data_IF_603292046949
#
_entry.id   IF_603292046949
#
_cell.length_a   1.000
_cell.length_b   1.000
_cell.length_c   1.000
_cell.angle_alpha   90.00
_cell.angle_beta   90.00
_cell.angle_gamma   90.00
#
_symmetry.space_group_name_H-M   'P 1'
#
loop_
_entity.id
_entity.type
_entity.pdbx_description
1 polymer ?
#
# COMPACT_ATOMS: atom_id res chain seq x y z
N UNK A 1 -3.21 -2.75 13.04
CA UNK A 1 -3.76 -3.68 12.24
C UNK A 1 -2.13 -3.85 11.10
N UNK A 2 -2.21 -4.86 10.53
CA UNK A 2 -1.35 -5.20 9.40
C UNK A 2 -1.71 -6.17 8.03
N UNK A 3 -1.88 -5.60 7.37
CA UNK A 3 -2.36 -5.53 5.87
C UNK A 3 -1.42 -6.55 5.10
N UNK A 4 -1.56 -7.31 4.53
CA UNK A 4 -0.38 -8.28 3.60
C UNK A 4 -0.51 -9.54 2.60
N UNK A 5 -0.08 -9.80 1.77
CA UNK A 5 -0.53 -10.78 0.87
C UNK A 5 -1.92 -10.46 -0.07
N UNK A 6 -2.03 -9.54 -0.52
CA UNK A 6 -2.70 -9.18 -1.57
C UNK A 6 -2.67 -9.87 -2.46
N UNK A 7 -4.28 -10.27 -3.12
CA UNK A 7 -4.24 -10.93 -4.02
C UNK A 7 -4.34 -9.99 -5.69
N UNK A 8 -3.44 -10.10 -6.37
CA UNK A 8 -3.30 -9.21 -7.76
C UNK A 8 -3.61 -10.23 -8.99
N UNK A 9 -3.84 -11.70 -8.79
CA UNK A 9 -3.84 -11.88 -10.03
C UNK A 9 -4.60 -13.25 -9.58
N UNK A 10 -5.99 -13.97 -10.10
CA UNK A 10 -6.30 -14.70 -10.33
C UNK A 10 -6.53 -15.31 -11.85
N UNK A 11 -5.26 -16.44 -12.24
CA UNK A 11 -5.83 -17.19 -13.24
C UNK A 11 -3.97 -17.87 -13.29
N UNK A 12 -4.09 -18.96 -14.22
CA UNK A 12 -3.19 -19.43 -14.57
C UNK A 12 -2.31 -18.81 -15.79
N UNK A 13 -1.55 -17.97 -15.80
CA UNK A 13 -0.64 -17.11 -16.29
C UNK A 13 0.95 -17.79 -16.27
N UNK A 14 1.46 -18.39 -16.99
CA UNK A 14 2.90 -18.45 -17.12
C UNK A 14 3.83 -17.07 -16.70
N UNK A 15 4.50 -17.71 -15.48
CA UNK A 15 5.68 -16.46 -15.05
C UNK A 15 6.39 -15.84 -15.95
N UNK A 16 6.48 -16.43 -17.49
CA UNK A 16 7.52 -15.91 -18.33
C UNK A 16 7.50 -14.48 -18.75
N UNK A 17 5.96 -13.72 -18.17
CA UNK A 17 5.64 -12.45 -19.40
C UNK A 17 5.26 -11.46 -18.02
N UNK A 18 6.20 -11.58 -17.05
CA UNK A 18 6.41 -10.24 -16.24
C UNK A 18 7.71 -9.26 -16.23
N UNK A 19 7.93 -9.03 -17.68
CA UNK A 19 8.44 -7.40 -17.49
C UNK A 19 7.47 -6.85 -17.29
N UNK A 20 8.44 -6.37 -16.06
CA UNK A 20 7.76 -4.67 -15.58
C UNK A 20 7.44 -3.50 -16.75
N UNK A 21 5.86 -4.08 -17.20
CA UNK A 21 5.66 -3.08 -18.18
C UNK A 21 4.85 -1.21 -17.60
N UNK A 22 6.21 -0.73 -17.71
CA UNK A 22 6.00 0.45 -17.56
C UNK A 22 5.11 1.65 -18.59
N UNK A 23 4.27 2.02 -18.40
CA UNK A 23 3.13 2.80 -19.15
C UNK A 23 3.82 3.81 -19.60
N UNK A 24 3.83 4.11 -20.75
CA UNK A 24 4.87 5.28 -21.06
C UNK A 24 4.46 6.33 -20.54
N UNK A 25 5.21 7.50 -19.62
CA UNK A 25 4.50 8.83 -19.69
C UNK A 25 3.79 9.51 -20.37
N UNK A 26 3.86 9.72 -21.53
CA UNK A 26 2.92 10.01 -22.37
C UNK A 26 1.49 9.27 -22.80
N UNK A 27 1.82 7.83 -22.27
CA UNK A 27 0.38 7.43 -22.54
C UNK A 27 -0.62 7.60 -20.85
N UNK A 28 0.43 7.97 -20.12
CA UNK A 28 -0.09 8.26 -18.55
C UNK A 28 -0.93 9.32 -18.83
N UNK A 29 0.04 10.48 -19.01
CA UNK A 29 -0.41 11.87 -19.77
C UNK A 29 -1.94 12.26 -19.99
N UNK A 30 -2.15 11.06 -21.72
CA UNK A 30 -3.11 10.93 -22.13
C UNK A 30 -4.35 10.48 -21.63
N UNK A 31 -4.12 9.89 -20.82
CA UNK A 31 -5.17 8.76 -19.76
C UNK A 31 -5.74 9.98 -18.99
N UNK A 32 -4.61 10.45 -18.14
CA UNK A 32 -4.90 11.70 -17.30
C UNK A 32 -5.76 13.21 -17.44
N UNK A 33 -5.68 13.20 -18.85
CA UNK A 33 -6.29 14.55 -19.46
C UNK A 33 -7.15 13.95 -19.78
N UNK A 34 -7.60 12.75 -20.32
CA UNK A 34 -8.95 12.44 -20.52
C UNK A 34 -10.30 12.51 -19.45
N UNK A 35 -9.77 12.74 -18.12
CA UNK A 35 -10.16 11.92 -16.98
C UNK A 35 -10.34 10.95 -16.60
N UNK A 36 -9.64 9.93 -17.29
CA UNK A 36 -10.07 8.09 -17.31
C UNK A 36 -8.63 7.74 -16.45
N UNK A 37 -7.86 8.27 -15.50
CA UNK A 37 -6.66 8.48 -14.42
C UNK A 37 -6.99 6.68 -14.61
N UNK A 38 -8.72 6.09 -13.80
CA UNK A 38 -9.04 4.76 -13.25
C UNK A 38 -8.61 3.73 -14.41
N UNK A 39 -8.41 3.82 -16.08
CA UNK A 39 -8.28 2.96 -16.94
C UNK A 39 -6.80 3.17 -17.19
N UNK A 40 -5.85 3.98 -16.83
CA UNK A 40 -4.80 3.60 -16.64
C UNK A 40 -3.78 2.65 -16.06
N UNK A 41 -4.71 1.90 -14.43
CA UNK A 41 -4.04 1.13 -13.91
C UNK A 41 -4.62 -0.47 -14.21
N UNK A 42 -6.03 -0.04 -15.44
CA UNK A 42 -7.22 -1.36 -15.50
C UNK A 42 -5.71 -2.71 -16.01
N UNK A 43 -4.54 -1.79 -16.61
CA UNK A 43 -3.06 -2.82 -17.61
C UNK A 43 -2.32 -3.24 -17.19
N UNK A 44 -2.33 -3.24 -16.13
CA UNK A 44 -0.88 -2.82 -14.95
C UNK A 44 -1.06 -4.50 -14.05
N UNK A 45 -0.25 -5.14 -14.31
CA UNK A 45 0.07 -6.65 -14.16
C UNK A 45 1.13 -6.43 -12.61
N UNK A 46 0.55 -6.88 -11.37
CA UNK A 46 1.49 -6.87 -10.36
C UNK A 46 1.72 -8.81 -9.93
N UNK A 47 3.14 -8.74 -9.51
CA UNK A 47 3.53 -10.02 -9.12
C UNK A 47 2.29 -9.83 -7.54
N UNK A 48 2.00 -11.27 -7.20
CA UNK A 48 1.85 -11.72 -5.79
C UNK A 48 3.54 -11.65 -4.74
N UNK A 49 2.79 -11.02 -3.95
CA UNK A 49 3.84 -10.80 -2.82
C UNK A 49 3.52 -11.85 -1.51
N UNK A 50 4.14 -12.96 -1.89
CA UNK A 50 4.14 -13.98 -0.85
C UNK A 50 5.02 -13.62 0.42
N UNK A 51 5.61 -13.12 0.46
CA UNK A 51 6.93 -12.70 1.93
C UNK A 51 5.97 -11.72 2.60
N UNK A 52 5.03 -10.81 2.31
CA UNK A 52 4.62 -10.14 2.96
C UNK A 52 3.07 -10.53 3.76
N UNK A 53 2.47 -11.92 3.28
CA UNK A 53 1.89 -12.87 4.47
C UNK A 53 2.66 -12.99 5.86
N UNK A 54 3.67 -13.50 5.50
CA UNK A 54 4.63 -13.64 6.46
C UNK A 54 4.84 -12.92 7.31
N UNK A 55 5.31 -11.41 6.90
CA UNK A 55 5.77 -10.25 7.74
C UNK A 55 4.36 -9.74 8.39
N UNK A 56 3.33 -9.77 8.05
CA UNK A 56 2.23 -9.21 8.80
C UNK A 56 1.91 -10.63 9.95
N UNK A 57 2.51 -11.52 9.74
CA UNK A 57 1.98 -12.29 10.26
C UNK A 57 2.98 -12.39 11.77
N UNK A 58 4.02 -12.60 11.31
CA UNK A 58 5.21 -12.33 12.23
C UNK A 58 5.43 -10.58 13.20
N UNK A 59 4.88 -9.70 12.54
CA UNK A 59 4.78 -8.20 13.51
C UNK A 59 3.50 -8.88 13.68
N UNK A 60 2.46 -9.51 13.96
CA UNK A 60 1.17 -9.79 14.90
C UNK A 60 1.49 -10.51 15.80
N UNK A 61 2.43 -11.94 15.66
CA UNK A 61 3.11 -11.66 17.44
C UNK A 61 3.57 -11.07 18.66
N UNK A 62 4.11 -9.86 17.73
CA UNK A 62 5.07 -9.02 18.36
C UNK A 62 4.05 -8.13 19.34
N UNK A 63 3.23 -7.55 18.19
CA UNK A 63 1.98 -6.30 18.14
C UNK A 63 0.86 -7.12 18.78
N UNK A 64 0.23 -7.97 18.69
CA UNK A 64 -1.15 -8.38 18.75
C UNK A 64 -2.13 -7.83 17.66
N UNK A 65 -3.47 -7.33 17.69
CA UNK A 65 -4.20 -6.49 16.70
C UNK A 65 -5.09 -7.56 15.59
N UNK A 66 -4.78 -6.68 14.33
CA UNK A 66 -6.03 -7.69 13.52
C UNK A 66 -4.60 -7.56 12.09
N UNK A 67 -4.68 -8.80 11.56
CA UNK A 67 -4.27 -9.07 10.25
C UNK A 67 -5.21 -9.11 9.59
N UNK A 68 -5.40 -8.29 7.80
CA UNK A 68 -5.89 -8.86 7.07
C UNK A 68 -5.24 -9.30 5.67
N UNK A 69 -5.74 -10.43 5.24
CA UNK A 69 -4.79 -11.17 4.48
C UNK A 69 -5.19 -11.13 3.24
N UNK A 70 -4.70 -11.61 1.97
CA UNK A 70 -5.23 -12.22 0.74
C UNK A 70 -6.60 -11.28 0.24
N UNK A 71 -7.77 -11.56 0.21
CA UNK A 71 -8.48 -10.67 -0.81
C UNK A 71 -9.74 -9.42 0.71
N UNK A 72 -8.93 -9.87 1.94
CA UNK A 72 -9.63 -9.56 2.69
C UNK A 72 -8.91 -7.83 2.60
N UNK A 73 -7.50 -7.81 1.77
CA UNK A 73 -7.05 -6.83 1.85
C UNK A 73 -7.08 -5.77 0.93
N UNK A 74 -8.76 -5.76 0.82
CA UNK A 74 -9.28 -4.97 -0.40
C UNK A 74 -9.66 -3.24 0.24
N UNK A 75 -9.83 -2.69 -0.88
CA UNK A 75 -9.69 -1.01 -0.52
C UNK A 75 -11.08 -0.90 -0.12
N UNK A 76 -12.54 -1.82 -1.02
CA UNK A 76 -13.51 -1.46 -0.03
C UNK A 76 -13.49 -1.93 1.60
N UNK A 77 -12.25 -3.19 1.99
CA UNK A 77 -12.63 -3.26 3.18
C UNK A 77 -11.64 -2.60 4.12
N UNK A 78 -10.71 -1.63 3.68
CA UNK A 78 -10.14 -0.34 4.31
C UNK A 78 -11.36 0.81 4.62
N UNK A 79 -12.03 1.06 3.38
CA UNK A 79 -13.09 2.27 3.33
C UNK A 79 -14.23 1.97 4.78
N UNK A 80 -14.59 0.49 4.65
CA UNK A 80 -16.04 0.22 5.56
C UNK A 80 -15.19 0.18 6.89
N UNK A 81 -14.08 -0.26 7.23
CA UNK A 81 -13.47 0.03 8.08
C UNK A 81 -12.78 1.64 8.98
N UNK A 82 -13.16 2.38 7.85
CA UNK A 82 -12.60 3.53 7.88
C UNK A 82 -14.44 4.24 8.71
N UNK A 83 -15.09 4.04 7.73
CA UNK A 83 -16.58 4.26 7.95
C UNK A 83 -17.01 3.86 9.13
N UNK A 84 -16.66 2.93 9.81
CA UNK A 84 -17.19 2.04 11.13
C UNK A 84 -16.27 2.61 12.23
N UNK A 85 -15.31 3.33 12.31
CA UNK A 85 -14.39 4.19 13.27
C UNK A 85 -13.72 2.71 13.55
N UNK A 86 -13.58 1.69 12.80
CA UNK A 86 -12.88 0.47 13.35
C UNK A 86 -11.43 0.81 13.18
N UNK A 87 -10.81 1.62 11.82
CA UNK A 87 -9.71 2.08 11.88
C UNK A 87 -8.81 3.14 13.01
N UNK A 88 -9.53 4.01 13.35
CA UNK A 88 -9.33 4.95 15.04
C UNK A 88 -8.80 4.03 16.06
N UNK A 89 -8.96 2.69 16.40
CA UNK A 89 -9.26 1.81 17.32
C UNK A 89 -7.49 1.31 17.27
N UNK A 90 -6.67 1.48 16.18
CA UNK A 90 -5.88 0.61 15.54
C UNK A 90 -4.63 1.79 16.03
N UNK A 91 -3.15 1.68 16.95
CA UNK A 91 -2.40 2.97 16.78
C UNK A 91 -1.46 2.37 15.60
N UNK A 92 -1.11 1.45 15.24
CA UNK A 92 -0.70 1.22 14.54
C UNK A 92 -1.60 0.42 12.79
N UNK A 93 -0.77 0.64 12.01
CA UNK A 93 -1.49 0.94 10.51
C UNK A 93 -0.09 -0.07 9.72
N UNK A 94 0.27 -1.21 9.18
CA UNK A 94 0.79 -1.71 8.51
C UNK A 94 0.31 -2.26 7.03
N UNK A 95 0.96 -1.99 5.95
CA UNK A 95 0.83 -2.25 4.83
C UNK A 95 2.09 -2.63 4.01
N UNK A 96 1.97 -4.07 3.66
CA UNK A 96 2.75 -4.59 3.17
C UNK A 96 2.20 -5.03 2.14
N UNK A 97 1.94 -3.96 0.94
CA UNK A 97 1.73 -4.48 -0.67
C UNK A 97 2.29 -3.60 -1.62
N UNK A 98 2.31 -3.68 -3.01
CA UNK A 98 2.69 -3.01 -3.98
C UNK A 98 2.44 -1.44 -3.53
N UNK A 99 3.38 -0.74 -3.92
CA UNK A 99 2.96 0.81 -4.19
C UNK A 99 3.22 0.74 -5.46
N UNK A 100 1.95 2.11 -6.44
CA UNK A 100 2.26 2.90 -7.59
C UNK A 100 2.89 4.43 -6.79
N UNK A 101 3.81 4.78 -7.66
CA UNK A 101 4.22 6.63 -7.54
C UNK A 101 4.12 7.02 -8.71
N UNK A 102 3.46 7.83 -9.00
CA UNK A 102 3.29 8.40 -9.95
C UNK A 102 3.90 9.88 -9.73
N UNK A 103 4.87 10.44 -10.17
CA UNK A 103 5.79 11.71 -9.81
C UNK A 103 5.46 12.79 -10.25
N UNK A 104 5.16 12.44 -11.76
CA UNK A 104 4.54 13.60 -12.71
C UNK A 104 2.93 13.84 -12.41
N UNK A 105 2.18 13.09 -11.49
CA UNK A 105 0.81 12.88 -11.00
C UNK A 105 0.43 12.84 -9.63
N UNK A 106 1.23 13.08 -8.58
CA UNK A 106 0.98 12.35 -7.51
C UNK A 106 0.03 11.96 -6.77
N UNK A 107 -1.20 12.68 -7.61
CA UNK A 107 -2.48 12.68 -6.79
C UNK A 107 -2.88 11.30 -7.52
N UNK A 108 -2.22 10.40 -8.18
CA UNK A 108 -2.41 9.09 -8.98
C UNK A 108 -1.41 7.95 -8.25
N UNK A 109 -0.56 8.62 -7.28
CA UNK A 109 0.08 7.90 -6.58
C UNK A 109 -0.58 6.82 -5.58
N UNK A 110 -0.71 5.63 -5.53
CA UNK A 110 -1.92 4.86 -4.66
C UNK A 110 -0.96 3.40 -4.22
N UNK A 111 -1.58 3.04 -3.13
CA UNK A 111 -1.44 1.65 -2.14
C UNK A 111 -1.72 0.52 -3.23
N UNK A 112 -1.20 -0.52 -3.47
CA UNK A 112 -1.88 -1.55 -4.85
C UNK A 112 -2.70 -2.55 -3.78
N UNK A 113 -4.17 -2.57 -3.40
CA UNK A 113 -4.75 -3.66 -3.17
C UNK A 113 -5.38 -4.59 -3.85
N UNK A 114 -6.12 -6.07 -3.06
CA UNK A 114 -6.31 -6.75 -3.82
C UNK A 114 -6.92 -6.41 -4.87
N UNK A 115 -6.85 -6.79 -6.27
CA UNK A 115 -7.76 -6.99 -7.41
C UNK A 115 -8.57 -8.35 -7.69
N UNK A 116 -9.89 -8.16 -7.18
CA UNK A 116 -10.70 -9.32 -7.18
C UNK A 116 -11.51 -8.83 -8.86
N UNK A 117 -12.53 -10.24 -8.97
CA UNK A 117 -13.28 -10.27 -9.89
C UNK A 117 -14.88 -9.70 -9.24
N UNK A 118 -15.10 -9.33 -7.96
CA UNK A 118 -16.06 -8.89 -7.25
C UNK A 118 -15.74 -7.14 -7.24
N UNK A 119 -14.69 -7.03 -7.89
CA UNK A 119 -14.57 -5.34 -7.91
C UNK A 119 -15.41 -4.57 -8.28
N UNK A 120 -16.76 -4.03 -7.63
CA UNK A 120 -17.78 -3.11 -8.27
C UNK A 120 -16.55 -1.66 -8.94
N UNK A 121 -17.87 -1.18 -9.87
CA UNK A 121 -17.23 0.32 -10.59
C UNK A 121 -16.76 0.96 -9.63
N UNK A 122 -16.85 0.98 -8.55
CA UNK A 122 -16.59 2.24 -7.26
C UNK A 122 -15.35 1.75 -6.39
N UNK A 123 -14.21 0.17 -6.89
CA UNK A 123 -13.28 0.05 -6.06
C UNK A 123 -12.46 -0.41 -7.22
N UNK A 124 -11.35 0.38 -7.22
CA UNK A 124 -10.51 -0.16 -8.79
C UNK A 124 -9.39 -1.05 -8.49
N UNK A 125 -9.51 -1.26 -6.66
CA UNK A 125 -8.05 -1.71 -5.71
C UNK A 125 -6.94 -0.91 -5.87
N UNK A 126 -6.93 0.33 -6.04
CA UNK A 126 -5.66 1.27 -5.86
C UNK A 126 -6.17 2.48 -5.10
N UNK A 127 -5.87 2.30 -3.67
CA UNK A 127 -6.00 3.05 -2.78
C UNK A 127 -5.51 4.60 -3.02
N UNK A 128 -5.82 5.26 -3.51
CA UNK A 128 -5.27 6.31 -4.23
C UNK A 128 -5.05 7.76 -2.98
N UNK A 129 -4.69 8.39 -3.80
CA UNK A 129 -3.86 9.77 -2.67
C UNK A 129 -5.20 10.39 -1.97
N UNK A 130 -6.13 10.36 -2.79
CA UNK A 130 -7.73 11.64 -2.83
C UNK A 130 -8.56 10.28 -1.88
N UNK A 131 -8.10 9.22 -1.99
CA UNK A 131 -9.12 8.01 -1.34
C UNK A 131 -8.46 8.04 0.24
N UNK A 132 -7.06 8.24 0.33
CA UNK A 132 -6.51 8.12 1.80
C UNK A 132 -6.76 9.04 2.47
N UNK A 133 -6.66 10.12 1.88
CA UNK A 133 -7.58 11.70 2.62
C UNK A 133 -8.75 11.81 3.06
N UNK A 134 -9.14 10.45 2.73
CA UNK A 134 -10.82 10.39 3.37
C UNK A 134 -11.06 9.69 4.75
N UNK A 135 -9.63 8.83 4.83
CA UNK A 135 -9.70 7.74 6.10
C UNK A 135 -10.01 8.33 7.27
N UNK A 136 -10.58 8.06 7.86
CA UNK A 136 -10.54 8.24 9.75
C UNK A 136 -10.12 7.51 10.29
N UNK A 137 -8.71 8.53 10.49
CA UNK A 137 -6.99 7.77 11.17
C UNK A 137 -7.54 8.35 12.60
N UNK A 138 -6.59 7.32 13.72
CA UNK A 138 -6.36 8.08 15.32
C UNK A 138 -5.30 7.62 15.62
N UNK A 139 -3.96 6.66 14.37
CA UNK A 139 -3.13 5.89 14.64
C UNK A 139 -1.70 6.95 14.86
N UNK A 140 -0.91 6.38 15.76
CA UNK A 140 0.55 6.61 16.36
C UNK A 140 1.32 6.70 15.28
N UNK A 141 1.60 5.44 13.97
CA UNK A 141 2.26 5.13 13.08
C UNK A 141 1.38 4.34 12.40
N UNK A 142 1.90 4.84 11.08
CA UNK A 142 1.49 4.19 9.35
C UNK A 142 2.75 3.80 8.91
N UNK A 143 3.41 2.50 8.78
CA UNK A 143 4.40 2.13 7.93
C UNK A 143 3.87 1.41 6.71
N UNK A 144 4.50 1.99 5.41
CA UNK A 144 4.45 1.70 4.24
C UNK A 144 5.51 0.40 3.92
N UNK A 145 5.83 -0.35 4.08
CA UNK A 145 6.21 -1.57 3.59
C UNK A 145 6.00 -1.84 2.64
N UNK A 146 5.81 -0.94 1.49
CA UNK A 146 5.54 -1.00 0.01
C UNK A 146 6.69 -0.79 -0.63
N UNK A 147 7.25 -1.71 -1.63
CA UNK A 147 8.25 -0.96 -2.60
C UNK A 147 7.87 -0.53 -3.57
N UNK A 148 8.50 0.06 -3.48
CA UNK A 148 8.29 1.40 -4.86
C UNK A 148 8.32 0.43 -6.14
N UNK A 149 7.37 0.08 -6.89
CA UNK A 149 7.40 0.03 -8.31
C UNK A 149 6.97 1.28 -9.44
N UNK A 150 7.83 1.77 -9.15
CA UNK A 150 8.02 3.31 -9.74
C UNK A 150 7.61 3.42 -11.58
N UNK A 151 6.15 3.93 -12.14
CA UNK A 151 6.29 3.77 -13.57
C UNK A 151 7.42 5.06 -13.93
N UNK A 152 8.42 4.41 -14.13
CA UNK A 152 9.19 6.27 -14.62
C UNK A 152 10.98 6.15 -14.03
N UNK A 153 11.48 6.82 -14.67
CA UNK A 153 13.04 6.97 -13.71
C UNK A 153 12.69 7.94 -12.42
N UNK A 154 13.18 7.74 -11.21
CA UNK A 154 13.04 8.12 -9.47
C UNK A 154 13.60 9.86 -10.01
N UNK A 155 12.39 10.68 -10.18
CA UNK A 155 12.46 11.77 -9.71
C UNK A 155 12.03 11.67 -8.39
N UNK A 156 13.15 11.86 -7.73
CA UNK A 156 13.32 12.55 -6.08
C UNK A 156 11.86 12.84 -5.47
N UNK A 157 11.40 11.39 -5.43
CA UNK A 157 10.77 11.60 -3.99
C UNK A 157 9.13 12.17 -3.81
N UNK A 158 8.79 12.79 -5.06
CA UNK A 158 7.52 13.56 -4.59
C UNK A 158 6.34 12.50 -4.75
N UNK A 159 6.28 11.34 -5.55
CA UNK A 159 4.95 10.48 -5.34
C UNK A 159 5.18 10.09 -4.29
N UNK A 160 6.37 9.68 -3.24
CA UNK A 160 5.82 8.79 -1.92
C UNK A 160 5.80 9.97 -0.92
N UNK A 161 6.24 12.05 -1.24
CA UNK A 161 5.44 12.72 -0.59
C UNK A 161 4.08 12.89 -0.68
N UNK A 162 3.44 12.70 -1.58
CA UNK A 162 1.97 12.48 -1.54
C UNK A 162 1.22 11.85 -0.83
N UNK A 163 1.34 10.30 -1.36
CA UNK A 163 0.85 9.38 -0.34
C UNK A 163 1.64 9.69 1.56
N UNK A 164 2.45 10.08 1.62
CA UNK A 164 3.04 10.12 3.45
C UNK A 164 1.95 11.52 3.35
N UNK A 165 1.58 12.23 2.98
CA UNK A 165 0.96 13.59 3.03
C UNK A 165 -0.71 13.06 3.59
N UNK A 166 -0.50 12.65 2.69
CA UNK A 166 -1.88 12.10 2.75
C UNK A 166 -2.69 11.47 4.16
N UNK A 167 -1.65 10.18 4.57
CA UNK A 167 -2.15 9.55 5.54
C UNK A 167 -1.18 10.60 6.89
N UNK A 168 -0.63 11.24 6.88
CA UNK A 168 -0.95 12.05 8.17
C UNK A 168 -1.66 13.09 7.70
N UNK A 169 -2.39 13.76 6.75
CA UNK A 169 -3.78 14.27 6.87
C UNK A 169 -4.65 13.79 7.18
N UNK A 170 -4.79 12.33 7.01
CA UNK A 170 -6.19 11.42 7.41
C UNK A 170 -6.13 10.84 9.06
N UNK A 171 -4.99 11.60 9.50
CA UNK A 171 -4.66 11.28 11.25
C UNK A 171 -4.00 10.41 11.70
N UNK A 172 -3.00 10.41 10.83
CA UNK A 172 -1.48 9.38 11.23
C UNK A 172 -0.37 10.29 11.77
N UNK A 173 0.07 10.56 13.25
CA UNK A 173 0.94 11.09 13.98
C UNK A 173 2.62 10.74 13.49
N UNK A 174 2.65 9.94 12.65
CA UNK A 174 4.07 9.24 11.90
C UNK A 174 3.89 8.44 10.89
N UNK A 175 4.64 8.19 10.08
CA UNK A 175 5.03 7.79 8.98
C UNK A 175 6.64 7.21 8.68
N UNK A 176 6.46 5.72 8.60
CA UNK A 176 7.76 5.35 7.89
C UNK A 176 7.11 5.12 6.44
N UNK A 177 8.12 4.37 5.18
CA UNK A 177 7.95 4.16 4.41
C UNK A 177 9.21 3.88 3.59
N UNK A 178 9.33 3.09 2.45
CA UNK A 178 10.61 2.45 2.13
C UNK A 178 11.01 3.46 0.42
N UNK A 179 11.77 3.87 0.27
CA UNK A 179 12.55 4.86 -0.32
C UNK A 179 13.18 3.85 -1.59
N UNK A 180 13.15 2.54 -1.86
CA UNK A 180 13.91 1.90 -2.88
C UNK A 180 13.10 0.32 -2.50
N UNK A 181 13.24 -0.41 -4.12
CA UNK A 181 13.09 -1.63 -3.75
C UNK A 181 14.06 -2.48 -2.87
N UNK A 182 13.25 -3.10 -2.16
CA UNK A 182 13.94 -3.97 -0.70
C UNK A 182 13.43 -5.64 -0.83
N UNK A 183 14.72 -6.62 -0.54
CA UNK A 183 14.02 -7.47 -0.08
C UNK A 183 13.35 -7.89 0.51
N UNK A 184 12.26 -8.93 0.48
CA UNK A 184 11.22 -9.17 1.44
C UNK A 184 11.27 -9.20 2.91
N UNK A 185 12.52 -10.80 2.73
CA UNK A 185 12.70 -11.11 3.67
C UNK A 185 13.50 -10.34 4.85
N UNK A 186 14.73 -9.47 3.95
CA UNK A 186 15.25 -8.45 4.84
C UNK A 186 14.94 -7.53 5.52
N UNK A 187 12.98 -6.68 4.99
CA UNK A 187 11.92 -5.66 4.93
C UNK A 187 11.21 -6.29 6.64
N UNK A 188 10.93 -7.72 6.16
CA UNK A 188 10.38 -8.64 7.28
C UNK A 188 11.09 -8.39 8.45
N UNK A 189 12.49 -8.72 8.90
CA UNK A 189 13.55 -8.85 9.80
C UNK A 189 13.47 -7.84 10.30
N UNK A 190 14.10 -6.70 9.52
CA UNK A 190 14.13 -5.48 9.90
C UNK A 190 12.65 -4.67 10.84
N UNK A 191 11.52 -4.99 10.12
CA UNK A 191 10.41 -4.69 10.41
C UNK A 191 9.72 -5.24 11.90
N UNK A 192 9.57 -6.61 12.10
CA UNK A 192 9.92 -7.36 13.28
C UNK A 192 10.69 -7.08 14.38
N UNK A 193 12.00 -6.64 14.10
CA UNK A 193 13.18 -6.13 14.81
C UNK A 193 12.35 -4.53 15.26
N UNK A 194 12.10 -3.78 14.73
CA UNK A 194 11.38 -2.41 15.13
C UNK A 194 10.59 -2.42 16.09
N UNK A 195 9.71 -3.48 15.29
CA UNK A 195 7.98 -3.30 16.33
C UNK A 195 8.86 -3.89 17.71
N UNK A 196 9.37 -5.02 17.78
CA UNK A 196 10.04 -5.67 18.95
C UNK A 196 10.73 -4.62 20.08
N UNK A 197 11.67 -3.94 19.46
CA UNK A 197 12.10 -2.93 20.35
C UNK A 197 11.16 -2.12 20.85
N UNK A 198 10.59 -1.14 20.01
CA UNK A 198 9.25 -0.43 20.51
C UNK A 198 8.27 -0.43 21.78
N UNK A 199 7.93 -2.33 21.50
CA UNK A 199 7.15 -2.71 22.58
C UNK A 199 8.21 -3.40 23.74
N UNK A 200 9.49 -3.61 23.41
CA UNK A 200 10.29 -4.00 24.79
C UNK A 200 11.33 -2.61 25.37
N UNK A 201 11.41 -1.86 24.86
CA UNK A 201 11.61 -0.53 25.44
C UNK A 201 10.58 0.75 25.89
N UNK A 202 9.35 -0.10 25.43
CA UNK A 202 8.36 1.10 25.73
C UNK A 202 8.41 2.41 25.28
N UNK A 203 9.10 2.59 24.37
CA UNK A 203 9.44 3.68 23.39
C UNK A 203 7.89 3.89 22.17
N UNK A 204 7.47 5.14 21.83
CA UNK A 204 6.62 5.64 21.15
C UNK A 204 7.09 5.53 19.73
N UNK A 205 6.41 5.72 19.01
CA UNK A 205 6.68 5.29 17.22
C UNK A 205 7.56 6.88 16.56
N UNK A 206 7.44 7.87 17.11
CA UNK A 206 7.96 9.17 17.47
C UNK A 206 9.51 9.45 17.67
#
# INVERSE_FOLDING_TARGET
>A
LGLGGAVYYQGSYQADMVASQQIPSERLHALISRGRGNEAYRNLLWDNLPGTIQEVREIHKVTGGIVLTNADVSEGNLKRMSQSGELRKHAVLHFATHGLLVPEVPELSALVMSLGEEIGDAEDGYLQTGEILKLDLDCDFVNLSACETGLGKIVKGEGIVGLTQAFLLAGARSLSASLWQVDDMATMAFMVGVYSLVKEKQCGYR
#
